data_IF_910151100552
#
_entry.id   IF_910151100552
#
_cell.length_a   1.000
_cell.length_b   1.000
_cell.length_c   1.000
_cell.angle_alpha   90.00
_cell.angle_beta   90.00
_cell.angle_gamma   90.00
#
_symmetry.space_group_name_H-M   'P 1'
#
loop_
_entity.id
_entity.type
_entity.pdbx_description
1 polymer ?
#
# COMPACT_ATOMS: atom_id res chain seq x y z
N UNK A 1 15.74 -11.62 -7.20
CA UNK A 1 15.61 -10.05 -7.16
C UNK A 1 15.59 -9.53 -5.85
N UNK A 2 16.65 -8.17 -5.73
CA UNK A 2 17.27 -8.20 -4.76
C UNK A 2 16.38 -7.60 -3.78
N UNK A 3 15.15 -6.96 -3.99
CA UNK A 3 13.87 -6.34 -3.18
C UNK A 3 13.18 -7.42 -2.32
N UNK A 4 12.70 -8.84 -3.06
CA UNK A 4 12.43 -9.64 -1.99
C UNK A 4 13.44 -10.77 -1.36
N UNK A 5 14.84 -10.15 -1.83
CA UNK A 5 16.02 -11.15 -0.37
C UNK A 5 15.84 -10.18 0.61
N UNK A 6 15.84 -8.85 0.43
CA UNK A 6 15.15 -7.68 1.07
C UNK A 6 14.72 -8.15 2.34
N UNK A 7 13.11 -8.48 1.58
CA UNK A 7 11.81 -9.05 2.62
C UNK A 7 12.04 -10.02 3.24
N UNK A 8 13.43 -10.87 2.96
CA UNK A 8 13.80 -12.02 3.94
C UNK A 8 14.76 -11.73 4.71
N UNK A 9 15.20 -11.19 4.92
CA UNK A 9 16.59 -10.32 5.22
C UNK A 9 17.91 -10.90 5.30
N UNK A 10 17.77 -11.40 3.33
CA UNK A 10 18.85 -12.01 2.89
C UNK A 10 20.07 -10.65 2.52
N UNK A 11 21.01 -11.49 3.16
CA UNK A 11 22.03 -10.10 2.06
C UNK A 11 22.19 -9.36 0.76
N UNK A 12 22.04 -8.55 0.13
CA UNK A 12 21.99 -7.78 -1.02
C UNK A 12 22.98 -6.48 -0.79
N UNK A 13 22.94 -6.65 -2.22
CA UNK A 13 24.81 -5.52 -2.66
C UNK A 13 24.29 -4.46 -2.49
N UNK A 14 23.00 -3.72 -2.02
CA UNK A 14 23.12 -2.61 -1.46
C UNK A 14 21.05 -2.71 -1.28
N UNK A 15 20.91 -1.70 0.02
CA UNK A 15 19.61 -1.72 -0.06
C UNK A 15 18.77 -1.16 -1.22
N UNK A 16 17.53 -2.17 -0.81
CA UNK A 16 16.46 -1.64 -2.07
C UNK A 16 15.55 -0.44 -1.61
N UNK A 17 15.82 0.32 -3.10
CA UNK A 17 14.27 1.19 -2.54
C UNK A 17 13.08 0.80 -3.89
N UNK A 18 12.06 1.72 -3.39
CA UNK A 18 10.71 1.88 -3.90
C UNK A 18 10.08 2.95 -3.39
N UNK A 19 9.14 3.98 -4.43
CA UNK A 19 8.54 4.88 -3.08
C UNK A 19 6.94 4.72 -3.97
N UNK A 20 6.27 4.70 -2.47
CA UNK A 20 4.40 4.89 -2.34
C UNK A 20 4.01 6.11 -3.59
N UNK A 21 3.46 5.18 -4.36
CA UNK A 21 2.76 6.58 -5.22
C UNK A 21 3.86 7.06 -6.52
N UNK A 22 4.60 6.30 -6.25
CA UNK A 22 5.85 6.97 -7.66
C UNK A 22 5.25 6.48 -8.91
N UNK A 23 4.19 6.08 -9.17
CA UNK A 23 3.30 6.34 -10.64
C UNK A 23 2.65 7.50 -10.24
N UNK A 24 2.60 8.79 -10.30
CA UNK A 24 1.95 9.78 -9.85
C UNK A 24 2.18 11.26 -10.69
N UNK A 25 1.12 12.25 -10.22
CA UNK A 25 0.71 13.44 -11.30
C UNK A 25 2.19 14.26 -11.30
N UNK A 26 3.43 13.73 -10.58
CA UNK A 26 4.75 14.57 -11.13
C UNK A 26 5.50 14.23 -12.15
N UNK A 27 5.06 13.05 -12.57
CA UNK A 27 5.50 12.15 -14.07
C UNK A 27 4.75 12.92 -15.18
N UNK A 28 5.95 13.80 -15.93
CA UNK A 28 4.66 14.25 -17.54
C UNK A 28 4.21 13.16 -17.98
N UNK A 29 5.05 11.95 -18.16
CA UNK A 29 4.29 10.60 -18.90
C UNK A 29 2.86 9.79 -18.05
N UNK A 30 3.35 9.68 -16.83
CA UNK A 30 1.56 9.60 -16.03
C UNK A 30 0.67 10.61 -16.70
N UNK A 31 0.71 11.98 -16.52
CA UNK A 31 -0.17 12.88 -17.14
C UNK A 31 -0.70 12.44 -18.20
N UNK A 32 0.47 12.36 -19.34
CA UNK A 32 -0.42 11.64 -20.68
C UNK A 32 -1.14 10.50 -20.69
N UNK A 33 -0.83 9.22 -20.09
CA UNK A 33 -1.60 8.33 -20.25
C UNK A 33 -3.46 8.96 -19.47
N UNK A 34 -2.73 9.47 -18.17
CA UNK A 34 -4.18 9.76 -17.48
C UNK A 34 -4.47 10.45 -18.23
N UNK A 35 -4.54 11.21 -19.37
CA UNK A 35 -5.36 12.08 -20.33
C UNK A 35 -5.85 11.26 -21.23
N UNK A 36 -5.06 10.50 -21.69
CA UNK A 36 -5.50 8.70 -22.94
C UNK A 36 -6.61 8.81 -22.26
N UNK A 37 -6.68 8.13 -20.88
CA UNK A 37 -7.96 7.15 -20.23
C UNK A 37 -8.87 7.70 -19.86
N UNK A 38 -8.99 9.15 -20.19
CA UNK A 38 -9.99 10.11 -19.88
C UNK A 38 -10.85 10.20 -18.33
N UNK A 39 -10.34 9.30 -17.53
CA UNK A 39 -11.19 9.11 -15.83
C UNK A 39 -10.01 8.23 -15.41
N UNK A 40 -9.67 8.61 -13.98
CA UNK A 40 -8.91 7.91 -13.21
C UNK A 40 -9.42 5.99 -13.24
N UNK A 41 -10.43 6.46 -13.19
CA UNK A 41 -11.06 4.73 -12.70
C UNK A 41 -10.77 3.99 -14.61
N UNK A 42 -11.29 4.78 -15.45
CA UNK A 42 -10.48 4.26 -17.25
C UNK A 42 -9.60 3.73 -17.14
N UNK A 43 -8.18 4.62 -16.22
CA UNK A 43 -7.22 4.27 -16.85
C UNK A 43 -7.06 3.24 -15.25
N UNK A 44 -7.30 2.85 -14.45
CA UNK A 44 -7.28 1.90 -13.50
C UNK A 44 -7.86 0.57 -14.21
N UNK A 45 -9.08 0.23 -15.29
CA UNK A 45 -9.74 -0.50 -15.63
C UNK A 45 -9.05 -0.79 -16.84
N UNK A 46 -8.24 0.20 -17.71
CA UNK A 46 -7.33 -0.30 -18.88
C UNK A 46 -6.54 -1.18 -18.77
N UNK A 47 -5.88 -2.18 -18.49
CA UNK A 47 -5.21 -3.66 -18.50
C UNK A 47 -3.47 -2.56 -18.78
N UNK A 48 -3.75 -2.12 -20.85
CA UNK A 48 -2.70 -1.90 -21.38
C UNK A 48 -2.14 -0.38 -20.30
N UNK A 49 -3.18 0.57 -20.08
CA UNK A 49 -2.45 1.78 -19.79
C UNK A 49 -2.05 1.60 -17.89
N UNK A 50 -2.69 0.96 -17.34
CA UNK A 50 -2.33 0.47 -16.50
C UNK A 50 -0.89 -0.21 -16.35
N UNK A 51 -0.52 -0.92 -16.90
CA UNK A 51 0.67 -1.27 -17.31
C UNK A 51 1.83 -0.37 -17.49
N UNK A 52 1.29 0.39 -18.39
CA UNK A 52 2.41 1.38 -19.22
C UNK A 52 2.33 2.19 -17.82
N UNK A 53 1.94 2.86 -16.83
CA UNK A 53 1.99 3.55 -15.76
C UNK A 53 2.51 2.98 -14.57
N UNK A 54 2.54 1.43 -14.61
CA UNK A 54 3.54 1.02 -13.90
C UNK A 54 4.97 0.66 -13.71
N UNK A 55 5.14 0.65 -15.24
CA UNK A 55 6.26 0.80 -15.82
C UNK A 55 7.31 2.12 -15.67
N UNK A 56 6.68 3.06 -15.87
CA UNK A 56 7.22 4.42 -16.17
C UNK A 56 8.20 4.69 -14.92
N UNK A 57 7.97 4.70 -13.26
CA UNK A 57 8.64 4.77 -12.08
C UNK A 57 9.81 4.05 -12.22
N UNK A 58 9.80 2.88 -12.74
CA UNK A 58 10.91 1.79 -13.19
C UNK A 58 11.47 1.97 -13.78
N UNK A 59 11.57 2.52 -15.76
CA UNK A 59 12.47 3.17 -16.18
C UNK A 59 12.74 4.52 -16.30
N UNK A 60 12.00 5.44 -15.56
CA UNK A 60 12.44 6.84 -15.08
C UNK A 60 13.53 6.75 -14.49
N UNK A 61 13.22 6.53 -12.52
CA UNK A 61 14.06 6.18 -11.78
C UNK A 61 14.84 5.47 -11.31
N UNK A 62 14.59 4.09 -11.83
CA UNK A 62 15.58 3.47 -11.77
C UNK A 62 14.97 2.70 -10.45
N UNK A 63 13.89 2.25 -9.66
CA UNK A 63 12.95 2.03 -8.73
C UNK A 63 13.94 0.35 -8.79
N UNK A 64 13.85 -0.44 -7.27
CA UNK A 64 14.45 -1.74 -7.57
C UNK A 64 12.62 -2.46 -7.59
N UNK A 65 11.31 -2.03 -7.02
CA UNK A 65 10.01 -2.48 -7.32
C UNK A 65 9.33 -1.70 -8.21
N UNK A 66 8.47 -2.23 -8.80
CA UNK A 66 7.30 -1.89 -9.28
C UNK A 66 5.78 -2.18 -8.60
N UNK A 67 5.13 -1.23 -7.95
CA UNK A 67 3.80 -1.08 -7.84
C UNK A 67 2.97 -1.41 -8.81
N UNK A 68 1.80 -2.30 -8.63
CA UNK A 68 0.64 -2.06 -9.74
C UNK A 68 -0.16 -0.52 -9.89
N UNK A 69 -0.33 -0.11 -10.75
CA UNK A 69 -1.10 0.80 -10.74
C UNK A 69 -2.39 0.58 -10.54
N UNK A 70 -3.10 0.49 -9.57
CA UNK A 70 -4.31 0.46 -9.39
C UNK A 70 -5.19 1.14 -8.29
N UNK A 71 -6.28 1.17 -8.15
CA UNK A 71 -7.04 1.75 -6.39
C UNK A 71 -7.28 0.78 -5.51
N UNK A 72 -7.27 0.98 -4.32
CA UNK A 72 -7.36 0.26 -3.17
C UNK A 72 -9.24 -0.01 -3.08
N UNK A 73 -10.37 1.21 -3.42
CA UNK A 73 -11.68 0.73 -3.98
C UNK A 73 -12.40 -0.03 -5.06
N UNK A 74 -11.64 -0.47 -5.89
CA UNK A 74 -12.10 -1.41 -6.94
C UNK A 74 -13.06 -2.55 -6.22
N UNK A 75 -12.01 -3.17 -5.15
CA UNK A 75 -12.74 -4.54 -4.32
C UNK A 75 -14.13 -3.76 -3.88
N UNK A 76 -14.62 -2.47 -2.84
CA UNK A 76 -16.07 -2.08 -2.74
C UNK A 76 -16.59 -1.92 -4.00
N UNK A 77 -16.54 -1.22 -5.37
CA UNK A 77 -16.99 -1.03 -6.39
C UNK A 77 -17.47 -2.44 -6.86
N UNK A 78 -16.78 -3.77 -7.02
CA UNK A 78 -17.41 -4.79 -7.36
C UNK A 78 -18.11 -4.94 -6.42
N UNK A 79 -18.05 -5.57 -5.13
CA UNK A 79 -19.01 -5.83 -4.37
C UNK A 79 -20.21 -4.75 -4.38
N UNK A 80 -20.58 -4.07 -5.35
CA UNK A 80 -21.66 -2.94 -6.06
C UNK A 80 -21.90 -1.84 -4.77
N UNK A 81 -20.91 -1.17 -4.45
CA UNK A 81 -21.44 0.23 -4.08
C UNK A 81 -20.69 0.94 -5.10
N UNK A 82 -21.78 1.95 -5.74
CA UNK A 82 -21.43 2.76 -6.51
C UNK A 82 -20.25 3.60 -6.24
N UNK A 83 -18.92 3.77 -7.07
CA UNK A 83 -17.79 4.57 -6.88
C UNK A 83 -17.51 5.79 -8.26
N UNK A 84 -17.58 7.19 -7.43
CA UNK A 84 -17.47 8.05 -8.11
C UNK A 84 -15.94 8.85 -8.15
N UNK A 85 -14.87 9.20 -9.11
CA UNK A 85 -14.00 10.47 -8.17
C UNK A 85 -14.52 11.63 -8.62
N UNK A 86 -14.59 12.43 -7.86
CA UNK A 86 -14.72 13.80 -7.65
C UNK A 86 -13.56 14.61 -7.97
N UNK A 87 -13.85 15.70 -8.90
CA UNK A 87 -12.00 16.40 -9.12
C UNK A 87 -12.16 17.14 -7.63
N UNK A 88 -11.18 17.44 -7.21
CA UNK A 88 -10.36 18.18 -6.08
C UNK A 88 -11.44 17.57 -4.27
N UNK A 89 -12.38 16.43 -4.63
CA UNK A 89 -13.14 15.84 -3.70
C UNK A 89 -12.26 14.32 -3.41
N UNK A 90 -12.05 14.26 -4.42
CA UNK A 90 -11.21 12.54 -4.60
C UNK A 90 -12.58 11.49 -4.50
N UNK A 91 -12.44 10.30 -4.13
CA UNK A 91 -13.64 9.21 -4.30
C UNK A 91 -14.55 9.54 -3.39
N UNK A 92 -15.85 9.02 -4.18
CA UNK A 92 -17.39 9.31 -3.54
C UNK A 92 -18.27 8.31 -3.44
N UNK A 93 -18.60 7.48 -2.40
CA UNK A 93 -19.80 6.14 -2.72
C UNK A 93 -21.09 7.01 -2.93
N UNK A 94 -21.65 6.49 -4.13
CA UNK A 94 -23.24 7.11 -4.06
C UNK A 94 -24.24 6.87 -3.00
N UNK A 95 -24.15 5.22 -2.59
CA UNK A 95 -24.59 4.81 -1.28
C UNK A 95 -23.56 4.26 -0.25
N UNK A 96 -23.93 4.45 0.68
CA UNK A 96 -23.05 3.87 2.14
C UNK A 96 -23.25 2.94 2.78
N UNK A 97 -22.86 2.13 3.66
CA UNK A 97 -22.89 1.05 4.40
C UNK A 97 -23.46 2.13 5.76
N UNK A 98 -24.65 1.29 6.10
CA UNK A 98 -25.21 2.23 7.59
C UNK A 98 -25.88 0.83 8.63
N UNK A 99 -25.91 -0.55 7.80
CA UNK A 99 -26.76 -1.33 9.19
C UNK A 99 -26.45 -2.94 8.19
N UNK A 100 -27.03 -3.86 9.28
CA UNK A 100 -26.00 -5.27 8.97
C UNK A 100 -27.01 -5.31 7.22
N UNK A 101 -28.31 -5.15 7.18
CA UNK A 101 -28.82 -5.27 5.47
C UNK A 101 -27.50 -4.92 4.12
N UNK A 102 -27.42 -3.49 4.42
CA UNK A 102 -26.64 -2.88 3.79
C UNK A 102 -25.57 -3.77 3.68
N UNK A 103 -24.71 -4.43 4.70
CA UNK A 103 -23.71 -5.40 4.38
C UNK A 103 -23.66 -6.73 3.99
N UNK A 104 -25.37 -6.92 4.24
CA UNK A 104 -25.69 -8.77 3.37
C UNK A 104 -25.74 -8.17 1.92
N UNK A 105 -26.39 -6.91 1.30
CA UNK A 105 -26.09 -6.39 -0.03
C UNK A 105 -25.27 -6.70 -0.86
N UNK A 106 -24.14 -6.47 0.28
CA UNK A 106 -22.91 -6.73 -0.70
C UNK A 106 -22.67 -7.70 -1.96
N UNK A 107 -22.09 -7.94 -2.69
CA UNK A 107 -22.06 -9.33 -3.51
C UNK A 107 -20.59 -10.21 -2.86
N UNK A 108 -20.72 -11.23 -2.84
CA UNK A 108 -19.45 -11.58 -2.39
C UNK A 108 -18.71 -12.54 -4.06
N UNK A 109 -17.74 -13.00 -3.43
CA UNK A 109 -17.06 -13.25 -5.19
C UNK A 109 -16.62 -11.71 -6.02
N UNK A 110 -16.46 -10.57 -5.41
CA UNK A 110 -16.24 -9.71 -6.58
C UNK A 110 -14.89 -9.46 -6.92
N UNK A 111 -13.92 -10.13 -6.54
CA UNK A 111 -12.92 -10.63 -7.19
C UNK A 111 -12.88 -11.19 -7.95
N UNK A 112 -13.47 -11.80 -8.18
CA UNK A 112 -13.45 -12.64 -9.76
C UNK A 112 -14.02 -11.47 -11.07
N UNK A 113 -14.77 -10.10 -10.80
CA UNK A 113 -14.65 -9.47 -11.58
C UNK A 113 -13.61 -8.17 -11.88
N UNK A 114 -12.30 -8.35 -11.18
CA UNK A 114 -11.22 -7.40 -11.19
C UNK A 114 -10.25 -8.19 -12.23
N UNK A 115 -10.76 -8.64 -13.55
CA UNK A 115 -9.65 -9.19 -14.46
C UNK A 115 -8.80 -8.46 -15.36
N UNK A 116 -9.19 -6.88 -15.08
CA UNK A 116 -8.32 -5.83 -15.48
C UNK A 116 -6.97 -5.28 -14.73
N UNK A 117 -7.42 -5.64 -13.69
CA UNK A 117 -5.78 -5.87 -11.97
C UNK A 117 -4.95 -6.92 -12.50
N UNK A 118 -5.75 -8.16 -12.74
CA UNK A 118 -5.01 -9.57 -13.10
C UNK A 118 -4.23 -9.27 -14.50
N UNK A 119 -4.92 -8.79 -15.54
CA UNK A 119 -4.28 -9.05 -16.82
C UNK A 119 -3.17 -7.61 -16.96
N UNK A 120 -3.56 -6.91 -16.14
CA UNK A 120 -2.55 -5.50 -15.87
C UNK A 120 -0.99 -6.06 -15.39
N UNK A 121 -1.13 -7.13 -14.55
CA UNK A 121 -0.15 -7.88 -13.45
C UNK A 121 0.55 -8.68 -14.73
N UNK A 122 -0.14 -9.44 -15.50
CA UNK A 122 0.40 -10.10 -16.29
C UNK A 122 1.19 -10.06 -17.08
N UNK A 123 0.79 -8.62 -17.94
CA UNK A 123 1.47 -8.11 -18.88
C UNK A 123 2.21 -6.80 -18.27
N UNK A 124 2.35 -6.90 -17.00
CA UNK A 124 3.63 -5.88 -16.46
C UNK A 124 4.62 -6.69 -16.17
N UNK A 125 4.38 -8.00 -15.56
CA UNK A 125 5.43 -9.40 -15.09
C UNK A 125 6.10 -9.18 -16.56
N UNK A 126 5.27 -9.77 -17.98
CA UNK A 126 5.94 -10.01 -18.88
C UNK A 126 7.01 -8.81 -19.57
N UNK A 127 6.78 -8.01 -19.37
CA UNK A 127 7.16 -6.51 -19.68
C UNK A 127 8.59 -6.38 -18.89
N UNK A 128 8.55 -6.24 -17.70
CA UNK A 128 9.02 -5.58 -16.41
C UNK A 128 10.43 -6.70 -15.96
N UNK A 129 11.82 -6.21 -16.08
CA UNK A 129 12.81 -7.25 -15.64
C UNK A 129 12.54 -8.41 -15.07
N UNK A 130 13.49 -9.35 -15.25
CA UNK A 130 13.32 -10.61 -14.22
C UNK A 130 14.09 -10.30 -13.09
N UNK A 131 15.03 -9.03 -12.96
CA UNK A 131 15.86 -8.61 -11.41
C UNK A 131 14.93 -7.76 -10.57
N UNK A 132 13.51 -7.04 -10.95
CA UNK A 132 12.96 -5.92 -10.95
C UNK A 132 11.48 -7.06 -9.94
N UNK A 133 11.53 -6.63 -8.88
CA UNK A 133 10.30 -7.32 -8.49
C UNK A 133 8.72 -6.68 -8.93
N UNK A 134 7.35 -7.12 -8.47
CA UNK A 134 6.29 -6.52 -8.92
C UNK A 134 5.82 -6.92 -7.40
N UNK A 135 5.12 -5.31 -6.98
CA UNK A 135 3.75 -5.72 -5.68
C UNK A 135 2.69 -5.56 -6.06
N UNK A 136 1.87 -6.42 -5.72
CA UNK A 136 0.83 -6.32 -5.82
C UNK A 136 0.16 -5.44 -4.39
N UNK A 137 -1.10 -5.16 -4.26
CA UNK A 137 -1.92 -4.39 -2.69
C UNK A 137 -3.43 -4.18 -3.19
N UNK A 138 -3.44 -4.53 -1.40
CA UNK A 138 -5.33 -3.40 -1.60
C UNK A 138 -5.43 -2.79 -0.23
N UNK A 139 -6.27 -2.31 -0.39
CA UNK A 139 -6.42 -1.86 1.13
C UNK A 139 -6.97 -2.24 2.53
N UNK A 140 -6.39 -2.35 3.42
CA UNK A 140 -6.69 -2.88 4.59
C UNK A 140 -8.69 -2.95 5.05
N UNK A 141 -8.90 -3.53 5.64
CA UNK A 141 -10.45 -3.94 5.61
C UNK A 141 -11.08 -2.93 6.66
N UNK A 142 -10.48 -2.55 7.79
CA UNK A 142 -10.91 -0.81 8.20
C UNK A 142 -10.79 0.22 6.84
N UNK A 143 -9.91 0.39 6.37
CA UNK A 143 -9.52 1.37 5.29
C UNK A 143 -10.37 1.25 4.51
N UNK A 144 -10.67 0.62 4.02
CA UNK A 144 -12.11 0.23 2.96
C UNK A 144 -13.50 0.39 3.32
N UNK A 145 -13.51 -0.18 4.96
CA UNK A 145 -14.89 0.13 5.66
C UNK A 145 -15.00 1.34 6.18
N UNK A 146 -13.87 2.18 6.05
CA UNK A 146 -14.19 3.41 6.38
C UNK A 146 -14.37 4.26 5.27
N UNK A 147 -13.90 4.13 4.33
CA UNK A 147 -14.91 5.17 2.75
C UNK A 147 -16.30 4.37 2.62
N UNK A 148 -16.51 2.96 2.78
CA UNK A 148 -17.63 2.12 2.62
C UNK A 148 -19.06 3.46 3.60
N UNK A 149 -18.53 3.19 4.95
CA UNK A 149 -19.58 4.12 5.87
C UNK A 149 -19.31 5.59 5.38
N UNK A 150 -18.16 6.04 5.34
CA UNK A 150 -18.58 7.89 5.38
C UNK A 150 -18.56 8.28 4.41
N UNK A 151 -18.50 7.43 2.88
CA UNK A 151 -19.15 7.62 1.90
C UNK A 151 -18.02 8.24 0.90
N UNK A 152 -16.60 8.92 1.13
CA UNK A 152 -16.21 9.47 1.07
C UNK A 152 -14.64 9.93 2.16
N UNK A 153 -13.85 10.53 1.65
CA UNK A 153 -12.48 10.98 2.59
C UNK A 153 -13.28 11.78 3.99
N UNK A 154 -13.10 11.35 5.16
CA UNK A 154 -13.38 12.02 6.51
C UNK A 154 -11.88 12.36 7.30
N UNK A 155 -12.07 13.65 7.92
CA UNK A 155 -11.30 13.89 9.18
C UNK A 155 -11.66 13.19 9.95
N UNK A 156 -12.56 13.01 11.08
CA UNK A 156 -13.01 12.69 11.92
C UNK A 156 -13.41 11.20 11.81
N UNK A 157 -13.52 10.43 11.00
CA UNK A 157 -14.40 9.42 10.81
C UNK A 157 -15.07 9.14 11.88
N UNK A 158 -16.34 9.95 11.89
CA UNK A 158 -17.52 10.27 12.78
C UNK A 158 -18.53 9.20 12.43
N UNK A 159 -18.90 8.92 11.15
CA UNK A 159 -19.98 7.59 11.25
C UNK A 159 -19.17 6.23 11.90
N UNK A 160 -18.17 6.35 11.05
CA UNK A 160 -17.63 4.65 11.32
C UNK A 160 -17.14 4.56 12.62
N UNK A 161 -17.09 5.31 13.28
CA UNK A 161 -16.66 5.80 15.13
C UNK A 161 -17.96 5.22 15.50
N UNK A 162 -18.77 5.98 15.42
CA UNK A 162 -20.06 5.49 15.53
C UNK A 162 -20.15 4.21 15.45
N UNK A 163 -20.26 3.56 14.31
CA UNK A 163 -21.00 2.62 13.98
C UNK A 163 -20.17 1.46 15.16
N UNK A 164 -18.74 1.58 15.63
CA UNK A 164 -17.51 1.01 15.76
C UNK A 164 -18.48 0.49 17.55
N UNK A 165 -18.93 2.26 18.02
CA UNK A 165 -18.92 1.90 19.85
C UNK A 165 -20.76 1.50 19.51
N UNK A 166 -21.74 2.07 18.67
CA UNK A 166 -22.78 1.65 19.14
C UNK A 166 -23.48 0.39 17.79
N UNK A 167 -22.71 0.06 17.14
CA UNK A 167 -23.49 -1.54 16.13
C UNK A 167 -21.86 -1.98 15.90
N UNK A 168 -21.07 -2.72 16.90
CA UNK A 168 -20.09 -3.37 16.71
C UNK A 168 -20.22 -4.39 16.03
N UNK A 169 -21.22 -5.29 15.72
CA UNK A 169 -21.38 -6.36 14.81
C UNK A 169 -21.52 -6.40 13.67
N UNK A 170 -22.25 -5.08 13.26
CA UNK A 170 -22.48 -4.57 12.11
C UNK A 170 -20.88 -4.19 11.34
N UNK A 171 -19.86 -3.48 12.01
CA UNK A 171 -18.80 -3.23 11.49
C UNK A 171 -17.90 -4.60 11.39
N UNK A 172 -17.94 -5.39 12.38
CA UNK A 172 -17.43 -6.69 12.56
C UNK A 172 -17.82 -7.51 11.64
N UNK A 173 -19.11 -7.68 10.84
CA UNK A 173 -19.82 -8.17 9.57
C UNK A 173 -18.61 -7.79 8.38
N UNK A 174 -18.66 -6.30 8.26
CA UNK A 174 -18.51 -5.74 6.96
C UNK A 174 -16.75 -6.37 7.15
N UNK A 175 -16.35 -6.15 7.83
CA UNK A 175 -14.63 -6.30 8.02
C UNK A 175 -14.31 -8.02 7.63
N UNK A 176 -14.99 -8.87 8.21
CA UNK A 176 -14.65 -10.00 7.55
C UNK A 176 -14.91 -10.41 6.52
N UNK A 177 -16.31 -9.84 5.75
CA UNK A 177 -16.85 -10.00 4.48
C UNK A 177 -15.51 -9.46 4.04
N UNK A 178 -14.99 -8.36 3.89
CA UNK A 178 -14.03 -7.63 3.29
C UNK A 178 -12.59 -8.75 3.69
N UNK A 179 -12.48 -8.69 4.47
CA UNK A 179 -11.22 -9.68 4.71
C UNK A 179 -10.99 -10.89 3.54
N UNK A 180 -12.31 -11.57 3.80
CA UNK A 180 -12.71 -12.81 2.86
C UNK A 180 -12.54 -12.32 1.48
N UNK A 181 -12.75 -11.13 0.88
CA UNK A 181 -12.82 -10.87 -0.46
C UNK A 181 -11.20 -10.44 -0.78
N UNK A 182 -10.90 -9.87 0.36
CA UNK A 182 -8.83 -9.24 0.10
C UNK A 182 -7.74 -10.40 -0.05
N UNK A 183 -8.50 -11.61 0.53
CA UNK A 183 -7.33 -12.81 0.57
C UNK A 183 -7.57 -13.85 -0.79
N UNK A 184 -8.62 -13.62 -1.09
CA UNK A 184 -8.99 -13.93 -2.97
C UNK A 184 -8.28 -12.91 -3.38
N UNK A 185 -8.54 -11.93 -3.46
CA UNK A 185 -8.13 -10.57 -4.27
C UNK A 185 -6.68 -10.66 -4.41
N UNK A 186 -5.91 -10.98 -3.14
CA UNK A 186 -4.26 -11.00 -3.33
C UNK A 186 -4.12 -12.23 -3.60
N UNK A 187 -4.88 -13.76 -3.31
CA UNK A 187 -4.71 -14.50 -4.42
C UNK A 187 -4.41 -14.76 -5.45
N UNK A 188 -5.58 -14.08 -6.22
CA UNK A 188 -5.16 -13.64 -7.76
C UNK A 188 -4.28 -13.54 -8.04
N UNK A 189 -4.31 -11.88 -7.38
CA UNK A 189 -2.90 -11.29 -7.85
C UNK A 189 -1.74 -11.81 -7.70
N UNK A 190 -1.00 -12.70 -6.70
CA UNK A 190 -0.35 -13.36 -6.81
C UNK A 190 -0.10 -14.84 -8.33
N UNK A 191 -1.20 -15.45 -8.37
CA UNK A 191 -1.46 -16.37 -9.07
C UNK A 191 -0.77 -15.45 -10.69
N UNK A 192 -1.45 -13.85 -10.49
CA UNK A 192 -1.28 -13.57 -12.23
C UNK A 192 0.07 -13.21 -12.12
N UNK A 193 1.12 -12.79 -11.02
CA UNK A 193 2.41 -12.95 -10.94
C UNK A 193 3.14 -11.67 -10.24
N UNK A 194 2.34 -11.38 -9.54
CA UNK A 194 3.06 -10.69 -8.79
C UNK A 194 3.97 -11.31 -7.64
N UNK A 195 5.47 -10.24 -7.13
CA UNK A 195 6.44 -11.08 -6.38
C UNK A 195 6.09 -10.91 -5.06
N UNK A 196 5.20 -9.73 -4.52
CA UNK A 196 5.31 -9.33 -3.52
C UNK A 196 3.58 -8.97 -3.44
N UNK A 197 3.17 -8.68 -1.68
CA UNK A 197 1.75 -8.74 -1.27
C UNK A 197 1.79 -7.21 -0.26
N UNK A 198 0.78 -6.08 -0.76
CA UNK A 198 1.16 -4.96 0.16
C UNK A 198 -0.15 -4.60 0.88
N UNK A 199 -0.36 -4.57 2.30
CA UNK A 199 -1.36 -4.03 2.39
C UNK A 199 -1.60 -3.13 2.91
N UNK A 200 -2.58 -1.94 3.02
CA UNK A 200 -2.54 -0.06 3.31
C UNK A 200 -3.85 -0.03 4.09
N UNK A 201 -2.86 0.01 5.28
CA UNK A 201 -4.19 0.50 6.20
C UNK A 201 -3.82 2.00 6.38
N UNK A 202 -4.41 3.17 5.44
CA UNK A 202 -4.16 4.53 5.53
C UNK A 202 -4.65 5.16 7.30
N UNK A 203 -5.68 4.23 7.21
CA UNK A 203 -7.09 5.11 8.44
C UNK A 203 -6.79 4.54 9.80
N UNK A 204 -5.38 3.57 9.69
CA UNK A 204 -4.99 3.09 11.36
C UNK A 204 -5.23 4.11 12.20
N UNK A 205 -4.93 5.05 12.35
CA UNK A 205 -4.86 6.61 13.17
C UNK A 205 -5.63 7.19 13.55
N UNK A 206 -6.88 6.79 12.67
CA UNK A 206 -8.16 7.40 13.41
C UNK A 206 -8.63 6.52 14.29
N UNK A 207 -8.08 5.07 14.57
CA UNK A 207 -8.37 4.92 15.91
C UNK A 207 -7.48 4.75 16.90
N UNK A 208 -8.12 4.81 18.30
CA UNK A 208 -7.98 4.38 19.62
C UNK A 208 -6.53 3.31 19.60
N UNK A 209 -5.48 2.80 20.44
CA UNK A 209 -5.30 1.43 20.57
C UNK A 209 -5.82 0.50 20.37
N UNK A 210 -6.47 0.31 21.34
CA UNK A 210 -7.36 -0.90 21.57
C UNK A 210 -8.30 -1.10 20.33
N UNK A 211 -9.27 -0.22 19.99
CA UNK A 211 -10.07 -0.34 18.93
C UNK A 211 -9.46 -0.86 17.81
N UNK A 212 -8.08 -0.25 17.29
CA UNK A 212 -7.10 -0.33 16.04
C UNK A 212 -6.68 -1.91 16.12
N UNK A 213 -5.71 -2.01 17.34
CA UNK A 213 -5.84 -3.66 17.76
C UNK A 213 -7.48 -4.63 16.89
N UNK A 214 -8.14 -4.32 17.55
CA UNK A 214 -9.06 -5.39 17.58
C UNK A 214 -10.45 -4.94 16.46
N UNK A 215 -10.38 -4.17 16.20
CA UNK A 215 -10.59 -3.78 14.60
C UNK A 215 -9.97 -3.23 13.29
N UNK A 216 -8.85 -3.28 13.43
CA UNK A 216 -8.27 -3.65 12.11
C UNK A 216 -6.83 -4.01 12.37
N UNK A 217 -5.60 -4.05 12.97
CA UNK A 217 -4.90 -5.38 13.27
C UNK A 217 -5.27 -7.00 13.08
N UNK A 218 -6.49 -7.12 14.34
CA UNK A 218 -6.78 -8.70 13.72
C UNK A 218 -6.88 -8.82 12.85
N UNK A 219 -7.61 -8.23 11.33
CA UNK A 219 -7.79 -8.54 10.36
C UNK A 219 -7.12 -8.15 9.27
N UNK A 220 -5.56 -7.95 9.56
CA UNK A 220 -5.01 -7.48 9.09
C UNK A 220 -3.96 -9.07 9.36
N UNK A 221 -3.75 -9.26 10.67
CA UNK A 221 -3.45 -10.54 10.95
C UNK A 221 -4.09 -11.82 10.37
N UNK A 222 -5.23 -11.65 10.38
CA UNK A 222 -6.25 -12.84 9.40
C UNK A 222 -5.45 -12.80 7.84
N UNK A 223 -5.74 -12.09 7.17
CA UNK A 223 -5.44 -12.12 5.92
C UNK A 223 -3.79 -12.47 5.75
N UNK A 224 -3.16 -11.43 6.69
CA UNK A 224 -1.46 -12.14 6.36
C UNK A 224 -1.47 -13.45 6.50
N UNK A 225 -1.67 -14.30 7.74
CA UNK A 225 -1.83 -15.60 7.91
C UNK A 225 -2.14 -16.48 7.24
N UNK A 226 -3.56 -16.23 6.82
CA UNK A 226 -3.99 -16.86 5.57
C UNK A 226 -2.88 -16.69 3.55
N UNK A 227 -2.38 -15.65 3.68
CA UNK A 227 -1.56 -15.30 2.66
C UNK A 227 -0.32 -16.79 2.65
N UNK A 228 0.13 -16.35 3.98
CA UNK A 228 1.40 -16.92 4.21
C UNK A 228 1.34 -18.47 4.11
N UNK A 229 0.39 -19.08 4.81
CA UNK A 229 -0.38 -20.76 4.37
C UNK A 229 -0.28 -21.01 3.85
N UNK A 230 -0.95 -20.18 2.27
CA UNK A 230 -1.02 -20.69 1.31
C UNK A 230 0.10 -20.17 -0.23
N UNK A 231 0.85 -19.28 0.35
CA UNK A 231 2.01 -18.71 -0.65
C UNK A 231 3.13 -18.26 0.24
N UNK A 232 4.14 -19.44 1.65
CA UNK A 232 5.11 -18.89 2.52
C UNK A 232 6.40 -18.38 1.74
N UNK A 233 6.34 -18.09 0.31
CA UNK A 233 7.51 -17.61 -0.55
C UNK A 233 7.44 -16.11 -1.15
N UNK A 234 6.00 -15.49 -1.01
CA UNK A 234 5.68 -14.46 -1.02
C UNK A 234 5.57 -13.61 0.08
N UNK A 235 6.58 -12.48 0.02
CA UNK A 235 6.71 -11.96 0.91
C UNK A 235 5.50 -10.73 1.11
N UNK A 236 4.90 -10.78 2.37
CA UNK A 236 3.64 -9.85 2.89
C UNK A 236 4.21 -8.70 3.51
N UNK A 237 3.76 -7.71 2.99
CA UNK A 237 4.33 -6.01 3.63
C UNK A 237 3.17 -5.26 4.35
N UNK A 238 2.65 -5.22 5.62
CA UNK A 238 1.62 -4.27 6.31
C UNK A 238 2.11 -3.07 6.11
N UNK A 239 1.36 -1.72 6.23
CA UNK A 239 1.58 -0.74 6.25
C UNK A 239 0.26 -0.06 6.88
N UNK A 240 0.28 0.12 8.11
CA UNK A 240 -0.49 1.14 9.36
C UNK A 240 -0.03 2.44 9.08
N UNK A 241 -0.71 3.45 8.76
CA UNK A 241 0.13 4.68 8.69
C UNK A 241 -0.54 5.29 9.77
N UNK A 242 0.15 5.89 11.18
CA UNK A 242 0.21 6.54 11.93
C UNK A 242 -0.24 5.61 13.41
N UNK A 243 0.73 4.63 13.29
CA UNK A 243 0.80 3.63 14.70
C UNK A 243 1.96 3.65 15.24
N UNK A 244 2.34 4.41 15.45
CA UNK A 244 4.10 4.36 16.21
C UNK A 244 3.98 4.44 17.25
N UNK A 245 2.45 4.77 18.14
CA UNK A 245 2.11 4.61 19.47
C UNK A 245 1.94 3.62 19.88
N UNK A 246 1.56 2.41 19.01
CA UNK A 246 0.87 1.23 18.99
C UNK A 246 2.04 -0.09 18.95
N UNK A 247 3.34 0.29 18.27
CA UNK A 247 3.62 -0.78 17.68
C UNK A 247 4.03 -1.77 18.92
N UNK A 248 4.26 -1.15 20.07
CA UNK A 248 4.19 -2.57 21.23
C UNK A 248 3.11 -3.70 21.32
N UNK A 249 1.99 -3.52 20.62
CA UNK A 249 1.00 -4.23 20.00
C UNK A 249 0.98 -5.10 19.02
N UNK A 250 2.10 -4.82 18.08
CA UNK A 250 2.01 -5.24 17.10
C UNK A 250 3.13 -6.70 16.76
N UNK A 251 2.04 -7.53 16.45
CA UNK A 251 2.03 -8.82 16.27
C UNK A 251 1.63 -9.80 14.76
N UNK A 252 2.12 -11.00 14.60
CA UNK A 252 1.19 -11.72 13.64
C UNK A 252 2.77 -12.73 12.72
N UNK A 253 1.79 -12.43 11.49
CA UNK A 253 2.85 -14.08 10.38
C UNK A 253 2.69 -12.99 9.26
N UNK A 254 3.40 -12.32 9.55
CA UNK A 254 3.99 -11.21 7.63
C UNK A 254 5.38 -10.88 8.04
N UNK A 255 5.96 -10.38 6.45
CA UNK A 255 7.62 -10.27 6.54
C UNK A 255 8.23 -8.88 6.84
N UNK A 256 7.53 -7.92 6.17
CA UNK A 256 7.85 -6.65 5.92
C UNK A 256 6.56 -5.61 7.08
N UNK A 257 7.21 -4.85 7.47
CA UNK A 257 6.34 -3.83 8.33
C UNK A 257 7.26 -1.95 8.08
N UNK A 258 5.63 -1.55 6.80
CA UNK A 258 6.01 -0.07 7.05
C UNK A 258 6.23 0.76 7.91
N UNK A 259 7.14 1.86 7.84
CA UNK A 259 7.13 2.43 9.08
C UNK A 259 6.27 3.88 8.15
N UNK A 260 5.45 4.55 8.47
CA UNK A 260 5.37 6.28 8.42
C UNK A 260 6.13 7.53 8.71
N UNK A 261 6.36 8.06 8.37
CA UNK A 261 7.39 9.36 8.18
C UNK A 261 6.82 10.09 9.56
N UNK A 262 6.08 9.74 10.62
CA UNK A 262 5.75 10.01 12.02
C UNK A 262 6.07 9.57 13.16
N UNK A 263 6.40 7.99 12.62
CA UNK A 263 7.26 7.45 13.65
C UNK A 263 8.62 7.65 13.47
N UNK A 264 9.34 7.58 14.54
CA UNK A 264 10.47 7.41 14.85
C UNK A 264 11.25 6.32 14.41
N UNK A 265 12.19 5.77 14.02
CA UNK A 265 12.65 4.74 12.97
C UNK A 265 13.27 4.21 13.91
N UNK A 266 14.01 4.72 14.76
CA UNK A 266 15.11 4.14 15.91
C UNK A 266 13.98 3.48 16.93
N UNK A 267 12.45 3.99 17.08
CA UNK A 267 11.71 3.02 17.81
C UNK A 267 11.43 2.02 17.34
N UNK A 268 10.80 2.52 16.00
CA UNK A 268 10.48 0.85 15.10
C UNK A 268 11.14 -0.21 15.44
N UNK A 269 12.88 0.03 15.31
CA UNK A 269 13.42 -0.61 15.07
C UNK A 269 13.90 -1.48 16.66
N UNK A 270 13.60 -0.70 17.26
CA UNK A 270 14.02 -1.08 18.93
C UNK A 270 12.97 -2.22 18.83
N UNK A 271 11.59 -2.03 18.75
CA UNK A 271 10.06 -2.54 19.35
C UNK A 271 10.66 -4.07 17.70
N UNK A 272 10.20 -3.70 16.51
CA UNK A 272 10.06 -4.68 15.47
C UNK A 272 11.31 -5.23 14.98
N UNK A 273 12.65 -4.47 15.02
CA UNK A 273 13.10 -4.78 13.96
C UNK A 273 13.81 -6.16 14.43
N UNK A 274 14.17 -7.03 15.06
CA UNK A 274 14.13 -8.20 15.27
C UNK A 274 13.01 -9.45 14.82
N UNK A 275 11.98 -9.11 15.02
CA UNK A 275 10.86 -9.71 14.11
C UNK A 275 10.82 -9.50 12.50
N UNK A 276 10.69 -8.17 12.06
CA UNK A 276 10.04 -7.77 10.58
C UNK A 276 11.25 -7.07 10.24
N UNK A 277 11.44 -6.88 8.60
CA UNK A 277 12.09 -6.17 7.83
C UNK A 277 11.21 -4.65 7.90
N UNK A 278 12.08 -3.99 8.34
CA UNK A 278 11.43 -2.21 8.15
C UNK A 278 11.11 -1.87 6.86
N UNK A 279 10.35 -1.07 6.23
CA UNK A 279 10.21 -0.59 5.37
C UNK A 279 9.70 1.15 5.31
N UNK A 280 10.79 2.13 4.88
CA UNK A 280 10.34 3.53 5.54
C UNK A 280 11.84 4.02 5.47
N UNK A 281 11.35 5.00 5.95
CA UNK A 281 10.42 6.22 6.14
C UNK A 281 10.68 7.42 5.84
N UNK A 282 11.24 7.96 4.73
CA UNK A 282 11.39 9.49 4.27
C UNK A 282 10.34 10.34 4.43
N UNK A 283 10.22 11.14 4.82
CA UNK A 283 9.50 12.11 4.79
C UNK A 283 9.18 12.80 3.51
N UNK A 284 8.07 12.79 2.78
CA UNK A 284 7.71 12.98 1.34
C UNK A 284 8.28 14.39 0.99
N UNK A 285 7.95 14.99 1.57
CA UNK A 285 7.65 16.76 1.50
C UNK A 285 9.65 17.10 1.45
N UNK A 286 10.31 16.27 2.21
CA UNK A 286 11.68 16.35 2.21
C UNK A 286 12.74 16.26 0.55
N UNK A 287 11.74 15.78 -0.66
CA UNK A 287 12.28 15.71 -1.96
C UNK A 287 12.00 16.78 -2.51
N UNK A 288 11.51 17.98 -2.39
CA UNK A 288 11.21 19.79 -2.34
C UNK A 288 12.87 20.16 -3.03
N UNK A 289 13.70 19.79 -1.91
CA UNK A 289 15.07 20.12 -1.42
C UNK A 289 16.12 18.86 -1.33
N UNK A 290 16.99 19.08 -2.21
CA UNK A 290 18.24 18.15 -1.88
C UNK A 290 19.22 17.85 -0.62
N UNK A 291 18.99 19.02 -0.01
CA UNK A 291 19.73 19.62 1.34
C UNK A 291 19.20 18.46 2.10
N UNK A 292 17.78 18.76 2.16
CA UNK A 292 17.17 17.96 3.42
C UNK A 292 16.75 16.64 3.25
N UNK A 293 16.83 16.27 1.60
CA UNK A 293 16.57 15.10 1.13
C UNK A 293 17.73 13.48 1.89
N UNK A 294 19.10 14.81 1.08
CA UNK A 294 19.99 13.78 1.49
C UNK A 294 20.71 14.03 2.94
N UNK A 295 20.12 14.71 3.94
CA UNK A 295 19.97 14.85 5.34
C UNK A 295 19.27 13.60 6.29
N UNK A 296 17.86 13.45 5.20
CA UNK A 296 16.51 12.49 6.00
C UNK A 296 17.37 11.27 5.31
N UNK A 297 18.29 10.96 4.38
CA UNK A 297 18.71 9.76 3.41
C UNK A 297 19.77 8.87 4.69
N UNK A 298 20.83 10.27 5.13
CA UNK A 298 21.61 9.55 6.36
C UNK A 298 21.58 9.60 7.44
N UNK A 299 20.32 9.97 8.23
CA UNK A 299 19.35 9.92 9.18
C UNK A 299 19.13 8.24 9.36
N UNK A 300 18.37 7.93 8.36
CA UNK A 300 17.52 6.49 7.87
C UNK A 300 18.59 5.27 7.88
N UNK A 301 19.60 5.71 6.83
CA UNK A 301 20.89 5.00 6.65
C UNK A 301 21.67 4.86 7.65
N UNK A 302 21.91 5.27 8.96
CA UNK A 302 22.62 5.83 9.84
C UNK A 302 22.02 4.87 11.02
N UNK A 303 20.57 4.36 11.11
CA UNK A 303 19.75 4.11 12.31
C UNK A 303 19.62 2.26 11.68
N UNK A 304 19.15 2.74 10.54
CA UNK A 304 19.03 1.26 9.80
C UNK A 304 20.59 0.36 9.37
N UNK A 305 21.38 0.72 9.24
CA UNK A 305 22.49 -0.16 8.92
C UNK A 305 22.32 -0.43 7.25
N UNK A 306 22.65 -1.93 7.48
CA UNK A 306 22.95 -2.38 6.04
C UNK A 306 21.98 -3.71 5.84
N UNK A 307 21.15 -4.21 6.75
CA UNK A 307 20.38 -5.10 6.66
C UNK A 307 18.76 -4.95 7.78
N UNK A 308 17.64 -5.36 7.01
CA UNK A 308 16.41 -6.09 7.61
C UNK A 308 16.04 -4.47 7.18
N UNK A 309 16.06 -3.78 6.01
CA UNK A 309 15.55 -2.69 5.76
C UNK A 309 15.41 -2.80 3.99
N UNK A 310 14.08 -1.98 3.39
CA UNK A 310 13.74 -1.53 2.63
C UNK A 310 13.44 0.05 2.53
N UNK A 311 14.44 0.92 1.93
CA UNK A 311 13.84 2.37 1.44
C UNK A 311 12.96 2.51 0.62
N UNK A 312 11.95 3.44 2.02
CA UNK A 312 11.13 3.51 0.58
C UNK A 312 10.51 5.67 1.57
N UNK A 313 9.44 6.00 1.07
CA UNK A 313 9.11 6.72 1.51
C UNK A 313 7.86 6.60 2.88
N UNK A 314 7.57 7.45 3.92
CA UNK A 314 6.90 7.45 4.71
C UNK A 314 5.39 7.20 4.80
N UNK A 315 4.95 7.71 3.26
CA UNK A 315 4.04 7.62 2.87
C UNK A 315 4.06 8.42 0.99
N UNK A 316 2.48 7.97 0.35
CA UNK A 316 3.05 8.56 -1.06
C UNK A 316 3.38 9.78 -1.34
N UNK A 317 3.96 9.86 -2.85
CA UNK A 317 4.35 11.23 -3.17
C UNK A 317 3.75 11.98 -3.55
N UNK A 318 3.91 13.23 -3.55
CA UNK A 318 2.88 14.55 -3.56
C UNK A 318 3.41 14.43 -5.48
N UNK A 319 2.32 15.62 -5.74
CA UNK A 319 1.89 15.24 -7.29
C UNK A 319 2.71 16.39 -7.83
N UNK A 320 3.47 17.05 -6.97
CA UNK A 320 3.94 18.54 -7.41
C UNK A 320 5.46 18.42 -7.24
N UNK A 321 6.23 17.38 -6.42
CA UNK A 321 7.81 17.19 -6.40
C UNK A 321 8.57 16.95 -7.38
N UNK A 322 9.71 17.43 -7.37
CA UNK A 322 10.32 17.74 -8.58
C UNK A 322 10.83 16.18 -8.88
N UNK A 323 10.48 15.64 -10.23
CA UNK A 323 11.19 14.49 -10.40
C UNK A 323 12.81 13.87 -10.55
N UNK A 324 13.42 15.31 -11.00
CA UNK A 324 15.15 14.74 -10.59
C UNK A 324 15.48 14.68 -9.17
N UNK A 325 14.08 15.16 -7.95
CA UNK A 325 14.83 14.57 -6.88
C UNK A 325 14.63 13.59 -6.53
N UNK A 326 13.32 12.73 -7.08
CA UNK A 326 13.03 11.28 -7.17
C UNK A 326 13.67 10.34 -7.54
N UNK A 327 14.29 10.87 -8.77
CA UNK A 327 15.74 9.82 -9.78
C UNK A 327 16.77 10.01 -8.37
N UNK A 328 17.26 11.37 -8.18
CA UNK A 328 18.26 11.42 -7.08
C UNK A 328 18.19 10.60 -6.36
N UNK A 329 17.20 10.63 -5.49
CA UNK A 329 16.87 9.56 -4.15
C UNK A 329 17.18 8.39 -4.72
N UNK A 330 16.88 7.53 -5.75
CA UNK A 330 16.92 6.02 -5.55
C UNK A 330 18.89 5.95 -5.88
N UNK A 331 19.73 7.11 -7.03
CA UNK A 331 20.93 6.69 -6.91
C UNK A 331 21.46 7.08 -5.72
N UNK A 332 21.07 8.03 -4.92
CA UNK A 332 21.60 8.42 -3.37
C UNK A 332 21.90 7.07 -2.63
N UNK A 333 20.63 6.49 -2.78
CA UNK A 333 20.37 5.41 -1.60
C UNK A 333 21.24 4.38 -1.97
N UNK A 334 21.19 3.86 -2.99
CA UNK A 334 21.66 2.75 -4.41
C UNK A 334 23.39 3.17 -3.78
N UNK A 335 24.18 4.49 -4.36
CA UNK A 335 25.62 4.83 -3.73
C UNK A 335 25.98 4.50 -2.60
N UNK A 336 25.25 5.05 -1.60
CA UNK A 336 25.36 5.36 -0.22
C UNK A 336 25.07 4.15 0.54
N UNK A 337 24.78 2.85 -0.16
CA UNK A 337 24.51 1.26 0.76
C UNK A 337 25.02 0.28 -0.47
N UNK A 338 25.76 0.24 -1.69
CA UNK A 338 26.73 -0.21 -1.99
C UNK A 338 27.96 -0.85 -1.26
N UNK A 339 27.93 -2.36 -1.30
CA UNK A 339 28.89 -3.43 -0.70
C UNK A 339 30.32 -3.97 -1.34
#
# INVERSE_FOLDING_TARGET
MIFIDACFRKETPYTPIWMMRQAGRYLSEYQESRKKAGSFLELCKNSDLATEVTLQPVEILGVDAAILFSDILVVPLEMGLNLEFIPKKGPHFLETITDLKSVESLKVGAYKQLNYVYDAISQTRQKLSKEKALIGFCGSPWTLATYMIEGEGSKSYAKSKKMLYSEPEVLKALLEKLSLELIEYLSLQIQAGVNAVMIFDSWASALEKEAYLKFSWDYLKKISKELKKRYAHIPVILFPKGVGAYLDGIDGEFDVFGVDWGTPLEMAKKILGDKYVLQGNLEPTRLYDKSTLEEGVEKILKVMGHQGHIFNLGHGMLPDLPRENAKYLVQLVHAKTRR
#
